data_IF_937898197450
#
_entry.id   IF_937898197450
#
_cell.length_a   1.000
_cell.length_b   1.000
_cell.length_c   1.000
_cell.angle_alpha   90.00
_cell.angle_beta   90.00
_cell.angle_gamma   90.00
#
_symmetry.space_group_name_H-M   'P 1'
#
loop_
_entity.id
_entity.type
_entity.pdbx_description
1 polymer ?
#
# COMPACT_ATOMS: atom_id res chain seq x y z
N UNK A 1 -44.15 -63.14 26.40
CA UNK A 1 -43.08 -62.03 26.26
C UNK A 1 -42.53 -61.74 25.17
N UNK A 2 -43.18 -60.92 24.59
CA UNK A 2 -42.42 -60.31 23.26
C UNK A 2 -42.93 -58.76 22.45
N UNK A 3 -42.41 -57.65 24.01
CA UNK A 3 -43.10 -56.40 23.40
C UNK A 3 -41.72 -55.26 24.12
N UNK A 4 -40.52 -55.51 24.30
CA UNK A 4 -39.74 -54.52 24.76
C UNK A 4 -38.62 -54.11 24.13
N UNK A 5 -38.60 -54.64 22.75
CA UNK A 5 -37.35 -54.03 22.39
C UNK A 5 -37.43 -53.33 20.82
N UNK A 6 -38.62 -53.06 20.65
CA UNK A 6 -38.94 -51.85 19.61
C UNK A 6 -38.50 -50.64 19.69
N UNK A 7 -38.78 -49.75 21.18
CA UNK A 7 -37.98 -48.37 21.75
C UNK A 7 -37.17 -48.08 21.54
N UNK A 8 -35.73 -49.17 21.35
CA UNK A 8 -34.56 -48.71 21.73
C UNK A 8 -33.89 -48.51 20.30
N UNK A 9 -34.27 -48.80 19.08
CA UNK A 9 -34.07 -48.91 17.97
C UNK A 9 -34.40 -47.17 17.12
N UNK A 10 -35.35 -47.12 17.79
CA UNK A 10 -35.77 -45.87 17.37
C UNK A 10 -35.24 -44.33 17.90
N UNK A 11 -34.89 -44.75 19.15
CA UNK A 11 -34.09 -43.91 19.82
C UNK A 11 -32.57 -43.24 19.98
N UNK A 12 -32.12 -44.65 18.82
CA UNK A 12 -30.34 -44.23 18.39
C UNK A 12 -30.58 -43.86 17.17
N UNK A 13 -31.94 -43.90 16.68
CA UNK A 13 -32.14 -43.40 15.17
C UNK A 13 -32.25 -41.80 15.05
N UNK A 14 -33.03 -41.66 16.23
CA UNK A 14 -33.28 -40.41 16.57
C UNK A 14 -31.96 -39.27 17.05
N UNK A 15 -31.06 -40.11 17.64
CA UNK A 15 -29.96 -39.38 18.36
C UNK A 15 -29.08 -39.04 16.75
N UNK A 16 -28.79 -40.22 16.08
CA UNK A 16 -27.95 -39.97 14.38
C UNK A 16 -28.86 -38.79 14.00
N UNK A 17 -29.60 -38.43 13.58
CA UNK A 17 -30.46 -37.39 12.97
C UNK A 17 -30.53 -36.59 13.43
N UNK A 18 -30.23 -36.02 14.71
CA UNK A 18 -30.32 -34.74 15.46
C UNK A 18 -28.70 -34.51 15.24
N UNK A 19 -27.99 -35.41 15.47
CA UNK A 19 -26.32 -35.31 15.51
C UNK A 19 -25.91 -34.76 14.42
N UNK A 20 -26.55 -35.41 13.02
CA UNK A 20 -25.83 -34.92 11.84
C UNK A 20 -26.73 -33.52 11.38
N UNK A 21 -28.06 -33.11 11.96
CA UNK A 21 -28.52 -32.21 11.55
C UNK A 21 -27.65 -31.03 11.97
N UNK A 22 -26.79 -30.79 13.80
CA UNK A 22 -26.29 -29.83 14.28
C UNK A 22 -24.73 -29.98 13.57
N UNK A 23 -23.97 -31.02 13.42
CA UNK A 23 -22.97 -31.09 12.31
C UNK A 23 -23.37 -30.24 11.01
N UNK A 24 -24.30 -30.58 10.00
CA UNK A 24 -24.76 -29.57 9.05
C UNK A 24 -24.73 -28.19 9.35
N UNK A 25 -25.58 -27.69 10.48
CA UNK A 25 -25.62 -26.13 10.95
C UNK A 25 -24.68 -25.66 11.42
N UNK A 26 -23.49 -26.29 11.73
CA UNK A 26 -22.37 -25.88 12.44
C UNK A 26 -21.35 -25.46 10.95
N UNK A 27 -21.51 -26.53 9.97
CA UNK A 27 -20.24 -26.14 8.82
C UNK A 27 -20.93 -25.00 8.21
N UNK A 28 -22.40 -24.49 7.98
CA UNK A 28 -23.26 -23.62 7.70
C UNK A 28 -22.44 -22.22 8.06
N UNK A 29 -22.86 -22.34 8.84
CA UNK A 29 -22.26 -20.77 10.19
C UNK A 29 -20.63 -20.48 10.12
N UNK A 30 -19.79 -21.97 9.76
CA UNK A 30 -18.29 -21.28 9.67
C UNK A 30 -18.42 -20.93 8.09
N UNK A 31 -18.75 -21.69 7.18
CA UNK A 31 -19.06 -21.26 5.67
C UNK A 31 -19.70 -19.49 5.95
N UNK A 32 -20.32 -19.05 5.93
CA UNK A 32 -21.04 -17.80 6.42
C UNK A 32 -20.04 -16.37 7.31
N UNK A 33 -19.51 -17.23 8.09
CA UNK A 33 -18.53 -16.45 8.96
C UNK A 33 -17.26 -15.97 7.96
N UNK A 34 -16.97 -17.10 7.51
CA UNK A 34 -15.65 -17.00 6.46
C UNK A 34 -15.87 -16.15 5.33
N UNK A 35 -17.23 -16.32 4.69
CA UNK A 35 -17.80 -15.41 3.68
C UNK A 35 -17.31 -13.95 3.70
N UNK A 36 -18.50 -13.73 5.32
CA UNK A 36 -18.86 -12.33 5.81
C UNK A 36 -16.91 -11.88 5.76
N UNK A 37 -15.82 -12.35 6.80
CA UNK A 37 -14.56 -12.25 6.77
C UNK A 37 -13.99 -11.61 5.17
N UNK A 38 -14.54 -12.53 3.61
CA UNK A 38 -13.80 -12.58 2.45
C UNK A 38 -14.43 -11.03 2.22
N UNK A 39 -15.77 -11.06 2.14
CA UNK A 39 -16.13 -10.19 2.03
C UNK A 39 -15.86 -8.41 2.65
N UNK A 40 -15.81 -8.55 3.92
CA UNK A 40 -15.37 -7.68 4.64
C UNK A 40 -13.84 -7.46 4.19
N UNK A 41 -12.65 -7.90 3.62
CA UNK A 41 -11.56 -7.83 3.61
C UNK A 41 -11.49 -7.50 1.76
N UNK A 42 -12.67 -7.47 1.01
CA UNK A 42 -12.53 -6.94 -0.26
C UNK A 42 -12.86 -5.34 -0.04
N UNK A 43 -14.28 -5.00 0.66
CA UNK A 43 -14.71 -3.81 1.08
C UNK A 43 -13.46 -2.70 1.71
N UNK A 44 -12.77 -3.46 2.37
CA UNK A 44 -11.44 -2.42 3.44
C UNK A 44 -10.31 -2.37 2.47
N UNK A 45 -10.35 -3.07 1.04
CA UNK A 45 -9.11 -2.65 0.08
C UNK A 45 -9.59 -1.59 -0.58
N UNK A 46 -11.08 -1.99 -1.01
CA UNK A 46 -11.35 -1.06 -2.24
C UNK A 46 -11.88 0.40 -1.38
N UNK A 47 -11.92 0.86 -0.12
CA UNK A 47 -11.99 2.36 0.48
C UNK A 47 -10.89 2.98 0.23
N UNK A 48 -9.54 2.17 0.61
CA UNK A 48 -8.28 2.85 0.60
C UNK A 48 -7.53 3.52 -0.85
N UNK A 49 -8.42 3.00 -2.21
CA UNK A 49 -7.93 3.04 -3.39
C UNK A 49 -8.89 4.35 -3.93
N UNK A 50 -9.49 5.31 -3.79
CA UNK A 50 -10.58 6.09 -4.42
C UNK A 50 -9.83 7.42 -4.09
N UNK A 51 -9.84 7.45 -2.21
CA UNK A 51 -8.61 8.71 -2.20
C UNK A 51 -7.36 8.84 -2.65
N UNK A 52 -6.78 8.18 -2.49
CA UNK A 52 -4.90 8.14 -3.39
C UNK A 52 -4.74 8.34 -5.37
N UNK A 53 -6.06 7.75 -5.66
CA UNK A 53 -6.09 8.04 -7.17
C UNK A 53 -6.14 9.64 -7.91
N UNK A 54 -7.53 10.21 -6.66
CA UNK A 54 -7.12 11.57 -6.52
C UNK A 54 -6.19 12.36 -7.09
N UNK A 55 -5.13 12.35 -5.81
CA UNK A 55 -3.92 13.10 -5.33
C UNK A 55 -2.70 12.19 -6.12
N UNK A 56 -3.16 11.58 -6.80
CA UNK A 56 -1.68 10.58 -7.51
C UNK A 56 -2.30 11.62 -9.03
N UNK A 57 -3.27 11.57 -9.16
CA UNK A 57 -3.61 12.82 -10.43
C UNK A 57 -3.59 14.23 -10.73
N UNK A 58 -3.69 14.26 -9.43
CA UNK A 58 -3.19 15.83 -9.02
C UNK A 58 -2.02 16.12 -9.23
N UNK A 59 -1.19 15.39 -8.42
CA UNK A 59 0.55 15.97 -8.21
C UNK A 59 1.09 15.68 -9.18
N UNK A 60 0.80 14.55 -10.38
CA UNK A 60 1.49 13.59 -11.62
C UNK A 60 1.83 15.36 -12.32
N UNK A 61 1.40 16.32 -12.62
CA UNK A 61 1.94 17.50 -13.43
C UNK A 61 3.41 18.34 -12.70
N UNK A 62 2.93 18.81 -11.75
CA UNK A 62 4.00 18.95 -10.41
C UNK A 62 5.77 17.81 -10.37
N UNK A 63 4.75 16.91 -10.26
CA UNK A 63 5.94 15.35 -10.24
C UNK A 63 7.17 15.51 -11.44
N UNK A 64 6.18 16.14 -12.48
CA UNK A 64 6.79 15.40 -14.27
C UNK A 64 7.66 16.69 -13.90
N UNK A 65 7.14 17.92 -13.67
CA UNK A 65 7.96 19.32 -13.64
C UNK A 65 9.13 19.08 -12.86
N UNK A 66 8.89 18.70 -11.76
CA UNK A 66 10.01 19.14 -10.93
C UNK A 66 11.41 17.68 -11.25
N UNK A 67 11.09 16.49 -11.59
CA UNK A 67 11.79 16.03 -12.50
C UNK A 67 12.75 16.28 -13.66
N UNK A 68 12.33 17.05 -14.33
CA UNK A 68 12.55 17.12 -15.25
C UNK A 68 13.35 18.98 -15.15
N UNK A 69 13.23 19.73 -14.18
CA UNK A 69 13.77 20.80 -13.81
C UNK A 69 15.19 20.33 -13.02
N UNK A 70 14.79 19.34 -12.11
CA UNK A 70 16.54 18.61 -11.74
C UNK A 70 17.20 17.81 -12.21
N UNK A 71 17.03 17.59 -13.58
CA UNK A 71 17.61 16.65 -14.70
C UNK A 71 17.92 17.97 -15.26
N UNK A 72 17.59 18.82 -15.23
CA UNK A 72 18.17 19.68 -16.31
C UNK A 72 18.82 20.77 -15.63
N UNK A 73 19.17 21.24 -14.17
CA UNK A 73 19.76 21.61 -13.51
C UNK A 73 21.08 20.68 -13.19
N UNK A 74 21.33 19.52 -13.38
CA UNK A 74 22.19 18.49 -12.90
C UNK A 74 22.67 18.50 -14.45
N UNK A 75 22.30 18.63 -15.55
CA UNK A 75 22.95 18.67 -16.74
C UNK A 75 23.70 19.63 -16.78
N UNK A 76 23.23 21.20 -16.49
CA UNK A 76 23.74 22.23 -16.82
C UNK A 76 25.13 22.16 -15.70
N UNK A 77 24.74 21.32 -14.64
CA UNK A 77 26.85 20.98 -13.62
C UNK A 77 27.30 20.33 -14.45
N UNK A 78 26.78 19.82 -15.70
CA UNK A 78 27.87 18.60 -16.29
C UNK A 78 27.69 17.21 -15.75
N UNK A 79 26.49 17.07 -15.34
CA UNK A 79 26.11 15.63 -14.53
C UNK A 79 25.29 14.93 -15.98
N UNK A 80 25.59 14.61 -17.03
CA UNK A 80 25.03 14.16 -18.34
C UNK A 80 24.27 13.20 -18.08
N UNK A 81 23.12 13.30 -18.41
CA UNK A 81 22.19 11.88 -18.01
C UNK A 81 21.93 11.34 -16.98
N UNK A 82 22.19 12.16 -15.74
CA UNK A 82 21.10 11.94 -14.22
C UNK A 82 19.99 10.52 -13.99
N UNK A 83 20.44 10.17 -13.70
CA UNK A 83 18.99 9.46 -12.83
C UNK A 83 18.13 10.33 -12.28
N UNK A 84 17.10 10.22 -12.12
CA UNK A 84 16.00 11.19 -10.92
C UNK A 84 14.99 10.55 -10.96
N UNK A 85 15.36 9.53 -9.74
CA UNK A 85 13.68 8.63 -9.47
C UNK A 85 13.17 9.47 -8.37
N UNK A 86 11.78 9.90 -8.71
CA UNK A 86 10.71 10.09 -7.36
C UNK A 86 9.54 9.12 -7.19
N UNK A 87 9.87 8.96 -5.65
CA UNK A 87 8.88 7.96 -5.01
C UNK A 87 8.28 8.85 -4.14
N UNK A 88 6.88 8.80 -3.58
CA UNK A 88 6.21 9.24 -2.28
C UNK A 88 5.48 8.20 -1.37
N UNK A 89 5.37 8.40 0.20
CA UNK A 89 4.49 7.69 0.73
C UNK A 89 3.49 8.60 1.02
N UNK A 90 2.41 7.96 1.36
CA UNK A 90 1.35 9.13 1.84
C UNK A 90 0.81 8.96 3.04
N UNK A 91 0.57 9.12 4.30
CA UNK A 91 0.23 8.86 5.50
C UNK A 91 -1.56 8.73 5.43
N UNK A 92 -1.70 8.55 6.85
CA UNK A 92 -3.36 8.59 6.68
C UNK A 92 -4.01 10.21 6.96
N UNK A 93 -2.95 11.02 7.20
CA UNK A 93 -3.12 12.38 7.49
C UNK A 93 -3.66 12.88 5.60
N UNK A 94 -3.02 12.54 4.75
CA UNK A 94 -2.87 12.75 3.24
C UNK A 94 -1.58 13.89 3.53
N UNK A 95 -0.70 13.47 4.47
CA UNK A 95 -0.03 14.07 4.35
C UNK A 95 1.52 13.21 3.18
N UNK A 96 1.91 13.86 2.28
CA UNK A 96 2.71 12.98 1.15
C UNK A 96 4.59 13.22 1.50
N UNK A 97 5.27 11.88 1.81
CA UNK A 97 6.61 12.28 2.43
C UNK A 97 6.95 11.78 0.93
N UNK A 98 7.69 12.93 0.14
CA UNK A 98 8.50 12.60 -1.49
C UNK A 98 10.00 12.17 -1.16
N UNK A 99 10.45 10.90 -2.13
CA UNK A 99 12.07 10.36 -1.75
C UNK A 99 12.54 10.80 -3.07
N UNK A 100 13.51 11.36 -3.41
CA UNK A 100 14.05 11.96 -4.57
C UNK A 100 15.87 11.44 -4.73
N UNK A 101 15.65 10.06 -5.56
CA UNK A 101 17.02 9.48 -5.42
C UNK A 101 18.02 10.16 -6.81
N UNK A 102 18.40 10.57 -6.67
CA UNK A 102 19.73 10.85 -7.84
C UNK A 102 20.85 10.02 -7.85
N UNK A 103 21.40 9.03 -9.50
CA UNK A 103 21.91 8.24 -9.28
C UNK A 103 22.91 9.10 -10.65
N UNK A 104 24.26 9.06 -10.31
CA UNK A 104 25.09 9.28 -11.31
C UNK A 104 26.31 8.88 -10.85
N UNK A 105 27.72 8.23 -11.90
CA UNK A 105 28.93 7.62 -11.14
C UNK A 105 29.60 8.77 -10.64
N UNK A 106 29.97 10.06 -10.85
CA UNK A 106 30.51 11.09 -10.36
C UNK A 106 30.24 10.99 -8.71
N UNK A 107 28.92 11.00 -8.46
CA UNK A 107 28.30 11.39 -6.80
C UNK A 107 29.23 10.59 -5.48
N UNK A 108 29.77 9.52 -6.03
CA UNK A 108 30.49 8.60 -5.11
C UNK A 108 32.22 9.28 -4.87
N UNK A 109 32.58 10.13 -5.86
CA UNK A 109 33.52 11.08 -5.56
C UNK A 109 33.55 12.70 -5.40
N UNK A 110 32.24 12.60 -4.94
CA UNK A 110 32.33 14.04 -4.35
C UNK A 110 32.51 14.05 -2.67
N UNK A 111 32.75 15.84 -2.55
CA UNK A 111 33.05 16.18 -0.66
C UNK A 111 31.62 16.11 -0.39
N UNK A 112 31.68 16.06 0.74
CA UNK A 112 30.34 16.53 1.41
C UNK A 112 29.88 17.62 1.29
N UNK A 113 30.31 18.31 0.96
CA UNK A 113 30.02 19.87 1.04
C UNK A 113 29.21 20.41 -0.61
N UNK A 114 29.69 19.74 -1.41
CA UNK A 114 29.73 19.35 -2.92
C UNK A 114 28.24 18.70 -2.80
N UNK A 115 27.92 17.48 -2.20
CA UNK A 115 27.08 17.05 -1.92
C UNK A 115 25.33 17.71 -1.58
N UNK A 116 25.87 18.52 -0.26
CA UNK A 116 25.28 19.55 0.99
C UNK A 116 24.65 20.49 -0.36
N UNK A 117 25.81 21.23 -1.30
CA UNK A 117 25.07 22.40 -2.09
C UNK A 117 24.47 21.63 -2.66
N UNK A 118 23.90 20.75 -3.80
CA UNK A 118 23.46 19.55 -4.68
C UNK A 118 22.08 19.83 -4.19
N UNK A 119 22.09 18.73 -2.87
CA UNK A 119 20.93 19.00 -1.92
C UNK A 119 20.22 20.05 -1.98
N UNK A 120 20.67 21.05 -0.92
CA UNK A 120 20.32 22.05 -0.99
C UNK A 120 18.78 22.80 -2.22
N UNK A 121 20.15 22.74 -3.22
CA UNK A 121 19.70 23.35 -4.55
C UNK A 121 18.26 22.64 -5.30
N UNK A 122 18.52 21.09 -5.30
CA UNK A 122 17.19 20.40 -5.63
C UNK A 122 16.02 20.57 -4.56
N UNK A 123 16.17 20.23 -3.40
CA UNK A 123 14.90 20.91 -2.23
C UNK A 123 14.59 22.58 -2.64
N UNK A 124 15.27 23.25 -2.68
CA UNK A 124 14.79 24.71 -3.38
C UNK A 124 14.14 24.46 -4.62
N UNK A 125 14.35 23.74 -5.36
CA UNK A 125 13.05 23.03 -6.90
C UNK A 125 12.04 22.81 -6.36
N UNK A 126 11.75 22.19 -4.98
CA UNK A 126 10.37 21.07 -4.77
C UNK A 126 9.26 22.35 -4.87
N UNK A 127 8.27 21.90 -5.42
CA UNK A 127 6.50 22.80 -5.42
C UNK A 127 6.53 22.50 -4.23
N UNK A 128 6.06 23.72 -3.83
CA UNK A 128 5.44 24.50 -2.30
C UNK A 128 3.88 23.56 -2.17
N UNK A 129 3.65 22.81 -1.36
CA UNK A 129 2.76 22.47 -0.77
C UNK A 129 2.68 21.81 0.80
N UNK A 130 2.05 22.57 1.26
CA UNK A 130 2.07 22.48 2.78
C UNK A 130 1.75 21.16 3.44
N UNK A 131 1.11 19.78 2.61
CA UNK A 131 1.23 18.72 2.48
C UNK A 131 2.37 18.00 1.86
N UNK A 132 3.40 18.41 1.64
CA UNK A 132 4.55 17.91 0.71
C UNK A 132 5.58 17.92 1.76
N UNK A 133 6.50 17.00 2.01
CA UNK A 133 7.88 17.01 2.27
C UNK A 133 9.14 16.32 1.45
N UNK A 134 9.63 16.58 1.37
CA UNK A 134 11.09 16.80 0.34
C UNK A 134 12.30 15.76 1.15
N UNK A 135 12.31 14.46 0.79
CA UNK A 135 14.19 14.28 1.10
C UNK A 135 15.18 13.74 -0.68
N UNK A 136 15.92 14.18 -0.58
CA UNK A 136 17.07 13.64 -1.51
C UNK A 136 18.03 13.18 -0.75
N UNK A 137 18.46 12.07 -1.97
CA UNK A 137 19.37 10.58 -1.61
C UNK A 137 20.44 10.96 -2.89
N UNK A 138 21.77 11.15 -2.80
CA UNK A 138 22.72 11.25 -4.08
C UNK A 138 23.72 9.98 -3.92
N UNK A 139 23.46 9.34 -4.60
CA UNK A 139 24.17 7.66 -5.03
C UNK A 139 24.70 7.69 -6.18
#
# INVERSE_FOLDING_TARGET
MKGFIKGRTDMDNLKKIFRGEFLALGLITVMLIIAAFYLFSITVRSSAGDDNSFWNEYYAPSESEYVSEVRGYLDELGYCNPGVDLTHVTDSDLMRTYTVIIHHQRFGNLSSERKEEIEEAVLDMCFADERCSFRIELI
#
